data_IF_379489214705
#
_entry.id   IF_379489214705
#
_cell.length_a   1.000
_cell.length_b   1.000
_cell.length_c   1.000
_cell.angle_alpha   90.00
_cell.angle_beta   90.00
_cell.angle_gamma   90.00
#
_symmetry.space_group_name_H-M   'P 1'
#
loop_
_entity.id
_entity.type
_entity.pdbx_description
1 polymer ?
#
# COMPACT_ATOMS: atom_id res chain seq x y z
N UNK A 1 -21.59 26.86 9.95
CA UNK A 1 -21.14 25.58 10.11
C UNK A 1 -20.45 24.98 8.50
N UNK A 2 -19.13 24.86 9.13
CA UNK A 2 -18.47 24.33 7.74
C UNK A 2 -19.05 22.97 6.92
N UNK A 3 -19.80 22.90 6.06
CA UNK A 3 -20.72 22.03 5.04
C UNK A 3 -19.43 20.70 4.66
N UNK A 4 -19.00 20.23 5.42
CA UNK A 4 -17.49 18.99 4.80
C UNK A 4 -18.51 17.85 5.28
N UNK A 5 -18.52 16.94 3.85
CA UNK A 5 -18.57 15.38 4.16
C UNK A 5 -17.94 14.46 4.71
N UNK A 6 -18.31 13.57 5.66
CA UNK A 6 -17.61 12.98 6.20
C UNK A 6 -17.34 11.31 5.57
N UNK A 7 -18.06 10.84 4.11
CA UNK A 7 -18.19 9.83 3.62
C UNK A 7 -17.18 10.08 2.26
N UNK A 8 -16.68 8.94 1.72
CA UNK A 8 -15.78 8.95 0.43
C UNK A 8 -16.58 8.10 -0.51
N UNK A 9 -17.13 8.86 -1.25
CA UNK A 9 -18.11 7.96 -2.81
C UNK A 9 -17.31 7.60 -3.80
N UNK A 10 -17.15 6.08 -4.26
CA UNK A 10 -16.45 5.18 -5.32
C UNK A 10 -16.14 5.66 -6.09
N UNK A 11 -17.02 7.24 -6.40
CA UNK A 11 -16.77 8.05 -7.68
C UNK A 11 -15.32 8.94 -7.16
N UNK A 12 -15.55 9.28 -5.90
CA UNK A 12 -13.96 10.74 -5.44
C UNK A 12 -12.58 9.13 -5.70
N UNK A 13 -12.77 8.27 -5.00
CA UNK A 13 -12.17 7.16 -4.37
C UNK A 13 -11.58 7.13 -6.00
N UNK A 14 -11.73 6.34 -7.45
CA UNK A 14 -11.33 6.47 -8.30
C UNK A 14 -11.20 7.53 -9.22
N UNK A 15 -11.26 8.67 -9.26
CA UNK A 15 -11.00 10.18 -9.73
C UNK A 15 -9.69 10.18 -8.76
N UNK A 16 -9.25 10.28 -7.26
CA UNK A 16 -8.16 10.37 -7.02
C UNK A 16 -7.29 9.26 -6.70
N UNK A 17 -7.37 7.92 -7.36
CA UNK A 17 -6.77 6.84 -7.99
C UNK A 17 -6.00 7.33 -9.07
N UNK A 18 -6.78 7.51 -9.83
CA UNK A 18 -6.34 8.02 -11.37
C UNK A 18 -5.12 9.05 -11.53
N UNK A 19 -6.22 10.13 -10.61
CA UNK A 19 -4.90 11.31 -10.54
C UNK A 19 -3.57 10.94 -9.77
N UNK A 20 -3.66 9.93 -8.77
CA UNK A 20 -2.25 9.66 -8.02
C UNK A 20 -1.21 8.84 -9.26
N UNK A 21 -1.94 8.05 -9.92
CA UNK A 21 -1.16 6.89 -11.01
C UNK A 21 -1.03 8.10 -12.01
N UNK A 22 -1.75 8.75 -12.71
CA UNK A 22 -0.93 9.44 -13.82
C UNK A 22 -0.33 10.80 -13.64
N UNK A 23 -0.50 11.77 -12.30
CA UNK A 23 0.36 12.68 -11.30
C UNK A 23 2.00 11.60 -11.20
N UNK A 24 1.99 10.54 -10.66
CA UNK A 24 3.26 9.53 -10.55
C UNK A 24 3.86 9.33 -11.69
N UNK A 25 3.32 9.32 -12.78
CA UNK A 25 4.07 8.99 -13.80
C UNK A 25 4.40 10.02 -14.68
N UNK A 26 3.69 11.13 -14.24
CA UNK A 26 4.07 11.87 -15.27
C UNK A 26 5.53 12.68 -14.76
N UNK A 27 5.42 12.48 -13.44
CA UNK A 27 6.40 13.09 -13.11
C UNK A 27 7.80 12.79 -13.13
N UNK A 28 7.40 11.11 -12.74
CA UNK A 28 8.49 10.19 -13.02
C UNK A 28 8.98 10.51 -14.47
N UNK A 29 8.57 10.50 -15.54
CA UNK A 29 8.63 10.97 -16.79
C UNK A 29 9.74 12.13 -16.88
N UNK A 30 8.77 13.05 -16.30
CA UNK A 30 9.43 14.45 -16.25
C UNK A 30 11.41 14.43 -15.50
N UNK A 31 11.20 13.66 -14.58
CA UNK A 31 12.04 13.41 -13.70
C UNK A 31 13.94 12.50 -14.11
N UNK A 32 13.04 11.99 -15.26
CA UNK A 32 13.81 10.57 -16.43
C UNK A 32 14.10 11.73 -17.32
N UNK A 33 13.93 12.72 -17.98
CA UNK A 33 13.86 13.57 -19.50
C UNK A 33 15.11 14.25 -18.07
N UNK A 34 14.67 15.19 -17.11
CA UNK A 34 15.80 15.89 -16.67
C UNK A 34 16.89 15.17 -16.91
N UNK A 35 17.07 13.89 -16.39
CA UNK A 35 18.40 13.19 -15.82
C UNK A 35 19.08 12.90 -16.84
N UNK A 36 18.25 12.78 -18.50
CA UNK A 36 18.87 12.26 -19.79
C UNK A 36 19.34 13.71 -19.99
N UNK A 37 19.08 14.69 -19.91
CA UNK A 37 18.78 16.12 -20.85
C UNK A 37 19.79 17.19 -19.62
N UNK A 38 20.77 17.12 -18.39
CA UNK A 38 20.76 17.81 -17.36
C UNK A 38 21.99 17.18 -17.11
N UNK A 39 23.22 18.15 -17.15
CA UNK A 39 24.25 18.21 -16.24
C UNK A 39 24.30 18.55 -14.67
N UNK A 40 24.87 17.82 -13.86
CA UNK A 40 24.61 18.24 -12.18
C UNK A 40 24.16 17.18 -11.28
N UNK A 41 23.76 17.43 -10.09
CA UNK A 41 22.88 16.99 -9.32
C UNK A 41 21.59 15.25 -9.47
N UNK A 42 20.78 16.36 -10.28
CA UNK A 42 19.77 15.24 -10.74
C UNK A 42 20.70 14.21 -11.71
N UNK A 43 21.63 14.26 -11.71
CA UNK A 43 22.26 13.08 -13.05
C UNK A 43 22.64 11.73 -12.22
N UNK A 44 22.79 11.90 -10.87
CA UNK A 44 23.08 11.06 -10.32
C UNK A 44 21.96 9.90 -9.93
N UNK A 45 21.94 8.84 -10.11
CA UNK A 45 21.23 7.96 -10.56
C UNK A 45 20.02 7.55 -8.75
N UNK A 46 20.92 7.35 -7.64
CA UNK A 46 20.67 7.74 -6.29
C UNK A 46 20.12 8.98 -5.54
N UNK A 47 20.33 10.14 -5.95
CA UNK A 47 19.55 11.05 -6.33
C UNK A 47 18.20 10.87 -6.63
N UNK A 48 18.36 11.04 -8.07
CA UNK A 48 17.29 10.59 -8.34
C UNK A 48 16.21 9.66 -8.15
N UNK A 49 16.36 8.43 -7.84
CA UNK A 49 15.87 7.08 -6.85
C UNK A 49 15.03 7.95 -5.71
N UNK A 50 15.76 8.77 -4.87
CA UNK A 50 15.56 9.25 -3.79
C UNK A 50 13.95 10.85 -3.51
N UNK A 51 14.75 11.22 -4.65
CA UNK A 51 13.87 12.43 -5.32
C UNK A 51 12.60 11.84 -5.66
N UNK A 52 12.44 10.78 -6.64
CA UNK A 52 11.10 10.67 -7.12
C UNK A 52 10.13 9.72 -6.23
N UNK A 53 11.16 9.50 -5.23
CA UNK A 53 10.54 8.44 -3.96
C UNK A 53 9.46 9.38 -3.24
N UNK A 54 10.33 10.83 -2.89
CA UNK A 54 9.69 11.67 -2.30
C UNK A 54 8.70 12.18 -2.85
N UNK A 55 8.52 12.46 -4.04
CA UNK A 55 7.54 13.47 -4.83
C UNK A 55 6.71 12.48 -5.69
N UNK A 56 6.79 10.95 -5.26
CA UNK A 56 5.63 10.09 -5.73
C UNK A 56 4.39 10.29 -4.38
N UNK A 57 5.25 10.18 -3.55
CA UNK A 57 4.39 10.10 -2.09
C UNK A 57 3.61 11.87 -1.98
N UNK A 58 4.32 12.83 -2.18
CA UNK A 58 3.61 14.01 -2.22
C UNK A 58 2.33 14.61 -3.22
N UNK A 59 2.94 13.60 -4.40
CA UNK A 59 1.51 13.23 -5.62
C UNK A 59 0.58 12.60 -4.80
N UNK A 60 0.54 11.47 -4.30
CA UNK A 60 -0.30 10.65 -3.65
C UNK A 60 -1.29 11.29 -2.54
N UNK A 61 -0.41 12.03 -1.40
CA UNK A 61 -1.41 12.82 -0.65
C UNK A 61 -2.24 13.88 -0.53
N UNK A 62 -1.25 14.77 -1.83
CA UNK A 62 -1.53 15.97 -2.94
C UNK A 62 -2.98 15.87 -3.16
N UNK A 63 -3.11 14.56 -3.93
CA UNK A 63 -4.53 14.32 -5.05
C UNK A 63 -5.48 13.79 -3.52
N UNK A 64 -5.19 12.90 -2.73
CA UNK A 64 -5.81 12.80 -1.49
C UNK A 64 -6.42 14.56 -0.84
N UNK A 65 -5.82 14.76 -0.10
CA UNK A 65 -6.40 15.95 0.50
C UNK A 65 -6.35 17.11 -0.33
N UNK A 66 -6.01 17.36 -1.89
CA UNK A 66 -6.34 18.52 -2.27
C UNK A 66 -7.91 18.32 -3.26
N UNK A 67 -8.04 17.27 -3.66
CA UNK A 67 -9.08 16.48 -3.88
C UNK A 67 -10.55 16.58 -2.67
N UNK A 68 -9.82 16.43 -1.72
CA UNK A 68 -10.78 16.64 -0.15
C UNK A 68 -11.20 17.74 -0.40
N UNK A 69 -10.41 18.93 -0.10
CA UNK A 69 -10.93 20.02 -0.03
C UNK A 69 -11.52 20.55 -0.79
N UNK A 70 -10.86 19.98 -2.14
CA UNK A 70 -12.10 20.55 -3.21
C UNK A 70 -13.73 20.45 -3.07
N UNK A 71 -13.65 19.47 -2.55
CA UNK A 71 -15.05 17.98 -2.49
C UNK A 71 -15.82 18.32 -0.85
N UNK A 72 -15.05 19.33 -0.47
CA UNK A 72 -15.34 19.32 1.03
C UNK A 72 -15.58 18.57 1.67
N UNK A 73 -14.57 17.22 1.71
CA UNK A 73 -14.71 15.86 2.29
C UNK A 73 -13.58 16.49 3.87
N UNK A 74 -13.88 15.68 4.94
CA UNK A 74 -12.99 16.04 5.89
C UNK A 74 -12.63 14.71 6.19
N UNK A 75 -11.18 14.66 5.25
CA UNK A 75 -10.53 13.21 5.12
C UNK A 75 -10.17 12.90 6.03
N UNK A 76 -9.65 13.51 7.38
CA UNK A 76 -8.88 12.74 9.07
C UNK A 76 -10.11 12.13 9.43
N UNK A 77 -11.25 12.64 9.15
CA UNK A 77 -12.19 12.41 9.93
C UNK A 77 -13.02 10.71 8.57
N UNK A 78 -12.84 10.77 7.36
CA UNK A 78 -13.82 10.56 6.54
C UNK A 78 -12.51 8.31 6.49
N UNK A 79 -11.21 8.76 6.57
CA UNK A 79 -10.17 7.89 6.47
C UNK A 79 -10.47 7.01 8.09
N UNK A 80 -10.87 7.45 8.87
CA UNK A 80 -10.84 7.09 10.48
C UNK A 80 -9.43 7.50 11.17
N UNK A 81 -8.57 8.76 10.66
CA UNK A 81 -7.88 8.86 12.04
C UNK A 81 -8.06 10.01 13.08
N UNK A 82 -9.31 9.70 13.27
CA UNK A 82 -9.71 10.15 14.81
C UNK A 82 -9.87 8.66 15.56
N UNK A 83 -9.69 7.60 15.04
CA UNK A 83 -10.20 6.40 15.44
C UNK A 83 -9.18 5.81 16.53
N UNK A 84 -8.44 6.18 18.07
CA UNK A 84 -7.39 6.12 18.13
C UNK A 84 -6.93 3.92 18.83
N UNK A 85 -5.97 3.46 18.38
CA UNK A 85 -6.06 2.14 18.66
C UNK A 85 -5.87 1.97 20.17
N UNK A 86 -6.15 0.96 20.28
CA UNK A 86 -5.82 0.44 22.08
C UNK A 86 -4.09 -0.22 21.86
N UNK A 87 -3.70 -0.23 23.12
CA UNK A 87 -2.37 -0.93 23.25
C UNK A 87 -2.20 -2.44 22.55
N UNK A 88 -2.81 -3.16 22.45
CA UNK A 88 -2.77 -4.80 22.21
C UNK A 88 -3.26 -4.79 20.80
N UNK A 89 -3.68 -3.51 20.30
CA UNK A 89 -3.54 -3.67 18.96
C UNK A 89 -2.20 -3.27 18.46
N UNK A 90 -1.79 -2.61 18.85
CA UNK A 90 -0.73 -1.75 18.05
C UNK A 90 0.73 -3.07 18.20
N UNK A 91 0.39 -3.71 19.75
CA UNK A 91 1.10 -4.99 19.84
C UNK A 91 1.16 -6.09 18.78
N UNK A 92 -0.05 -6.36 18.85
CA UNK A 92 -0.70 -7.50 17.87
C UNK A 92 -0.06 -6.93 15.96
N UNK A 93 -0.08 -5.53 15.97
CA UNK A 93 0.37 -5.16 14.40
C UNK A 93 1.80 -5.28 14.41
N UNK A 94 2.55 -5.06 15.36
CA UNK A 94 3.74 -5.24 15.61
C UNK A 94 4.32 -6.77 15.38
N UNK A 95 3.59 -7.22 15.95
CA UNK A 95 3.98 -8.73 15.60
C UNK A 95 3.57 -9.58 14.26
N UNK A 96 2.25 -8.86 13.80
CA UNK A 96 1.73 -9.16 12.43
C UNK A 96 2.78 -8.58 11.18
N UNK A 97 3.50 -7.52 11.69
CA UNK A 97 4.41 -7.38 10.80
C UNK A 97 5.57 -8.05 10.51
N UNK A 98 6.13 -8.42 11.45
CA UNK A 98 7.20 -9.69 11.63
C UNK A 98 7.17 -10.73 10.80
N UNK A 99 5.97 -11.22 11.46
CA UNK A 99 5.57 -12.53 10.45
C UNK A 99 5.37 -12.84 9.41
N UNK A 100 4.26 -11.51 9.03
CA UNK A 100 4.62 -11.11 7.60
C UNK A 100 6.22 -11.13 6.67
N UNK A 101 6.28 -10.72 7.23
CA UNK A 101 7.77 -10.54 7.00
C UNK A 101 8.72 -11.57 6.66
N UNK A 102 8.33 -12.40 7.81
CA UNK A 102 9.18 -14.10 7.92
C UNK A 102 8.53 -15.25 7.11
N UNK A 103 7.06 -14.83 6.72
CA UNK A 103 6.08 -15.80 5.64
C UNK A 103 6.68 -14.67 4.11
N UNK A 104 6.82 -13.89 4.02
CA UNK A 104 6.92 -13.64 2.71
C UNK A 104 8.33 -13.49 2.45
N UNK A 105 9.10 -13.56 2.74
CA UNK A 105 10.74 -13.52 2.27
C UNK A 105 10.94 -14.83 1.54
N UNK A 106 10.92 -16.16 1.68
CA UNK A 106 10.96 -17.02 1.04
C UNK A 106 10.14 -16.89 -0.36
N UNK A 107 8.86 -16.42 -0.14
CA UNK A 107 7.93 -16.42 -1.65
C UNK A 107 8.58 -15.31 -2.36
N UNK A 108 9.28 -14.13 -1.79
CA UNK A 108 9.75 -12.99 -2.75
C UNK A 108 10.99 -13.64 -3.29
N UNK A 109 11.87 -14.08 -2.84
CA UNK A 109 12.73 -14.84 -3.11
C UNK A 109 12.27 -16.17 -4.22
N UNK A 110 12.05 -16.71 -3.77
CA UNK A 110 11.07 -17.85 -4.93
C UNK A 110 10.75 -17.48 -6.31
N UNK A 111 9.85 -16.24 -5.49
CA UNK A 111 9.60 -15.64 -7.43
C UNK A 111 10.66 -14.79 -7.91
N UNK A 112 11.16 -14.28 -6.97
CA UNK A 112 12.54 -13.75 -7.84
C UNK A 112 13.68 -14.53 -8.78
N UNK A 113 13.59 -15.39 -7.98
CA UNK A 113 14.21 -16.22 -8.93
C UNK A 113 13.57 -17.21 -9.94
N UNK A 114 12.25 -17.14 -9.75
CA UNK A 114 11.48 -17.60 -11.45
C UNK A 114 11.56 -16.13 -12.07
N UNK A 115 11.34 -15.14 -11.92
CA UNK A 115 11.42 -13.72 -13.05
C UNK A 115 13.14 -13.60 -13.26
N UNK A 116 13.87 -14.11 -12.61
CA UNK A 116 15.31 -13.81 -13.14
C UNK A 116 15.62 -14.83 -13.99
N UNK A 117 15.03 -16.35 -13.99
CA UNK A 117 15.08 -17.54 -14.24
C UNK A 117 14.06 -17.28 -15.76
N UNK A 118 13.27 -16.39 -15.92
CA UNK A 118 12.13 -16.04 -17.42
C UNK A 118 12.64 -15.10 -17.85
N UNK A 119 14.24 -14.66 -17.42
CA UNK A 119 14.82 -13.50 -18.67
C UNK A 119 14.91 -12.07 -18.16
N UNK A 120 14.19 -11.73 -16.77
CA UNK A 120 13.85 -10.71 -16.70
C UNK A 120 15.08 -10.11 -15.77
N UNK A 121 15.40 -8.99 -15.95
CA UNK A 121 16.77 -8.13 -14.83
C UNK A 121 15.89 -7.84 -13.99
N UNK A 122 16.75 -8.19 -12.70
CA UNK A 122 16.52 -7.75 -11.52
C UNK A 122 16.81 -6.07 -11.35
N UNK A 123 15.18 -5.74 -10.24
CA UNK A 123 15.94 -4.22 -10.36
C UNK A 123 17.01 -4.04 -9.68
N UNK A 124 17.04 -2.45 -9.31
CA UNK A 124 18.23 -2.38 -8.96
C UNK A 124 17.49 -1.21 -7.50
N UNK A 125 18.20 -2.26 -6.56
CA UNK A 125 17.41 -1.82 -4.87
C UNK A 125 18.15 -0.53 -4.61
N UNK A 126 17.62 -0.02 -3.82
CA UNK A 126 17.56 1.12 -2.79
C UNK A 126 18.80 0.72 -1.90
N UNK A 127 20.29 1.26 -2.55
CA UNK A 127 21.27 0.83 -2.09
C UNK A 127 21.82 2.01 -0.83
N UNK A 128 21.61 1.02 1.08
CA UNK A 128 22.41 1.78 1.81
C UNK A 128 23.06 0.94 2.36
N UNK A 129 24.26 2.13 2.20
CA UNK A 129 25.58 1.73 2.24
C UNK A 129 25.82 2.71 3.75
N UNK A 130 25.29 3.38 4.49
CA UNK A 130 25.25 4.27 5.71
C UNK A 130 24.53 4.82 6.48
N UNK A 131 24.61 4.84 7.54
CA UNK A 131 23.88 5.09 8.65
C UNK A 131 22.68 6.61 8.26
N UNK A 132 23.32 7.27 7.20
CA UNK A 132 22.31 8.53 6.72
C UNK A 132 21.71 7.91 5.96
N UNK A 133 22.14 7.06 4.84
CA UNK A 133 21.06 6.22 3.64
C UNK A 133 20.13 5.45 4.23
N UNK A 134 20.58 4.80 5.58
CA UNK A 134 19.60 3.77 6.18
C UNK A 134 18.28 5.04 7.22
N UNK A 135 18.78 6.38 7.81
CA UNK A 135 17.63 7.22 8.07
C UNK A 135 16.89 7.81 6.92
N UNK A 136 17.76 8.20 6.06
CA UNK A 136 16.77 8.35 4.54
C UNK A 136 15.44 7.69 3.63
N UNK A 137 16.34 6.30 3.89
CA UNK A 137 15.62 5.12 3.51
C UNK A 137 14.31 4.88 4.16
N UNK A 138 14.35 5.06 5.51
CA UNK A 138 13.29 4.79 6.85
C UNK A 138 12.47 6.25 6.23
N UNK A 139 13.07 6.82 5.92
CA UNK A 139 11.74 8.33 5.77
C UNK A 139 10.98 8.10 4.90
N UNK A 140 11.70 7.99 3.13
CA UNK A 140 11.58 7.91 2.11
C UNK A 140 10.64 6.60 1.79
N UNK A 141 11.02 5.68 1.97
CA UNK A 141 10.84 4.22 1.73
C UNK A 141 9.59 3.20 3.07
N UNK A 142 9.26 3.45 4.13
CA UNK A 142 8.67 3.76 5.55
C UNK A 142 7.64 4.35 6.09
N UNK A 143 8.26 5.73 5.86
CA UNK A 143 7.28 6.40 6.81
C UNK A 143 6.42 7.14 6.01
N UNK A 144 6.65 7.97 4.78
CA UNK A 144 6.31 8.54 3.33
C UNK A 144 4.89 7.58 3.05
N UNK A 145 5.32 6.51 2.59
CA UNK A 145 4.41 5.30 2.12
C UNK A 145 3.25 4.89 2.64
N UNK A 146 3.98 4.86 4.32
CA UNK A 146 2.80 3.82 5.16
C UNK A 146 1.65 5.26 5.63
N UNK A 147 2.16 6.33 5.18
CA UNK A 147 0.90 7.74 5.46
C UNK A 147 0.59 8.07 4.48
N UNK A 148 1.00 7.98 2.92
CA UNK A 148 0.22 8.70 1.59
C UNK A 148 -0.05 7.68 1.01
N UNK A 149 0.52 6.18 0.73
CA UNK A 149 -0.45 5.52 0.43
C UNK A 149 -1.28 4.44 1.30
N UNK A 150 -1.64 4.31 2.17
CA UNK A 150 -2.87 3.93 3.27
C UNK A 150 -4.03 5.00 3.03
N UNK A 151 -3.58 6.40 2.83
CA UNK A 151 -4.80 7.51 2.89
C UNK A 151 -5.20 7.22 1.67
N UNK A 152 -4.38 7.05 0.69
CA UNK A 152 -5.36 6.46 -0.89
C UNK A 152 -5.65 4.95 -0.42
N UNK A 153 -5.24 4.22 -0.29
CA UNK A 153 -5.78 2.78 -0.95
C UNK A 153 -6.87 2.29 0.71
N UNK A 154 -6.29 2.45 1.44
CA UNK A 154 -7.15 1.96 3.13
C UNK A 154 -8.31 3.62 3.24
N UNK A 155 -7.84 4.74 3.21
CA UNK A 155 -8.69 5.79 3.27
C UNK A 155 -9.56 5.87 2.19
N UNK A 156 -9.31 5.72 1.01
CA UNK A 156 -10.32 6.15 -0.17
C UNK A 156 -10.72 5.07 -0.17
N UNK A 157 -9.78 4.21 -1.30
CA UNK A 157 -10.52 2.71 -1.97
C UNK A 157 -10.91 2.03 -1.07
N UNK A 158 -10.38 1.40 -0.45
CA UNK A 158 -10.88 0.19 0.48
C UNK A 158 -12.55 0.22 1.13
N UNK A 159 -12.39 1.83 1.97
CA UNK A 159 -13.21 2.50 2.67
C UNK A 159 -14.93 2.39 1.69
N UNK A 160 -14.72 2.81 0.42
CA UNK A 160 -15.48 2.90 -0.59
C UNK A 160 -16.42 2.09 -1.07
N UNK A 161 -15.54 0.80 -1.12
CA UNK A 161 -15.78 -0.69 -2.14
C UNK A 161 -16.38 -1.36 -0.50
N UNK A 162 -16.37 -0.75 1.07
CA UNK A 162 -16.77 -1.43 1.86
C UNK A 162 -17.96 -1.29 1.98
N UNK A 163 -19.13 -2.56 1.79
CA UNK A 163 -20.39 -2.72 1.98
C UNK A 163 -20.92 -2.37 3.64
N UNK A 164 -22.00 -1.84 4.04
CA UNK A 164 -22.84 -2.39 5.21
C UNK A 164 -23.00 -3.43 5.36
N UNK A 165 -23.02 -3.30 6.50
CA UNK A 165 -23.31 -4.93 7.13
C UNK A 165 -22.45 -6.27 7.31
N UNK A 166 -21.19 -5.76 7.32
CA UNK A 166 -20.04 -6.44 7.03
C UNK A 166 -19.00 -5.98 7.75
N UNK A 167 -18.82 -6.87 8.29
CA UNK A 167 -17.50 -6.27 9.41
C UNK A 167 -16.08 -6.29 8.53
N UNK A 168 -15.74 -7.58 7.92
CA UNK A 168 -14.96 -7.32 6.82
C UNK A 168 -15.52 -7.61 5.44
N UNK A 169 -15.46 -6.37 4.11
CA UNK A 169 -15.56 -6.91 2.98
C UNK A 169 -14.59 -7.48 2.09
N UNK A 170 -14.54 -8.64 2.44
CA UNK A 170 -13.30 -9.31 0.96
C UNK A 170 -13.32 -8.48 -0.17
N UNK A 171 -14.94 -7.86 -0.62
CA UNK A 171 -14.15 -7.46 -2.32
C UNK A 171 -13.94 -6.35 -1.96
N UNK A 172 -13.93 -5.60 -1.13
CA UNK A 172 -12.84 -4.17 -0.53
C UNK A 172 -11.13 -4.67 -0.28
N UNK A 173 -11.05 -5.84 0.59
CA UNK A 173 -10.21 -5.98 0.59
C UNK A 173 -8.83 -6.64 -0.89
N UNK A 174 -10.00 -7.02 -1.92
CA UNK A 174 -9.39 -7.76 -3.20
C UNK A 174 -8.87 -6.64 -3.44
N UNK A 175 -9.98 -6.16 -4.42
CA UNK A 175 -9.86 -4.84 -5.19
C UNK A 175 -8.56 -3.62 -4.64
N UNK A 176 -8.80 -3.10 -3.51
CA UNK A 176 -7.97 -2.33 -2.57
C UNK A 176 -6.42 -3.36 -2.60
N UNK A 177 -6.30 -4.46 -2.56
CA UNK A 177 -4.80 -4.54 -2.80
C UNK A 177 -4.19 -4.96 -4.01
N UNK A 178 -5.05 -5.62 -4.95
CA UNK A 178 -4.84 -5.28 -6.36
C UNK A 178 -4.50 -3.98 -6.52
N UNK A 179 -5.27 -3.12 -6.60
CA UNK A 179 -4.55 -1.69 -6.68
C UNK A 179 -3.26 -1.10 -6.28
N UNK A 180 -3.59 -1.49 -4.98
CA UNK A 180 -2.18 -1.28 -4.53
C UNK A 180 -0.83 -1.63 -5.19
N UNK A 181 -1.15 -3.35 -5.24
CA UNK A 181 0.42 -4.03 -5.87
C UNK A 181 0.70 -3.01 -7.44
N UNK A 182 -0.59 -3.30 -7.82
CA UNK A 182 -0.62 -2.81 -9.74
C UNK A 182 -0.18 -1.48 -9.61
N UNK A 183 0.02 -0.61 -9.19
CA UNK A 183 0.94 0.68 -9.01
C UNK A 183 2.09 0.60 -8.82
N UNK A 184 2.44 -0.20 -8.64
CA UNK A 184 4.03 -0.22 -8.43
C UNK A 184 4.47 -0.78 -9.65
N UNK A 185 3.39 -1.07 -10.93
CA UNK A 185 4.17 -0.89 -12.21
C UNK A 185 5.12 -2.16 -12.60
N UNK A 186 5.53 -3.02 -11.53
CA UNK A 186 6.73 -3.85 -11.92
C UNK A 186 6.30 -5.82 -11.44
N UNK A 187 6.52 -6.61 -12.00
CA UNK A 187 6.10 -8.11 -11.75
C UNK A 187 7.22 -8.20 -10.35
N UNK A 188 7.88 -7.67 -10.10
CA UNK A 188 9.00 -8.27 -8.66
C UNK A 188 7.76 -7.30 -7.35
N UNK A 189 7.13 -6.59 -7.65
CA UNK A 189 6.45 -5.58 -6.64
C UNK A 189 4.84 -6.05 -6.82
N UNK A 190 4.43 -7.06 -7.12
CA UNK A 190 3.18 -7.81 -7.36
C UNK A 190 2.63 -8.56 -6.03
N UNK A 191 3.47 -9.70 -6.07
CA UNK A 191 2.68 -10.93 -5.21
C UNK A 191 3.23 -9.96 -3.61
N UNK A 192 3.85 -9.66 -2.93
CA UNK A 192 4.35 -9.24 -1.69
C UNK A 192 3.49 -8.01 -1.34
N UNK A 193 3.59 -7.02 -2.05
CA UNK A 193 1.91 -5.87 -1.64
C UNK A 193 1.27 -6.43 -2.17
N UNK A 194 0.74 -7.09 -2.84
CA UNK A 194 -0.92 -7.69 -2.73
C UNK A 194 -1.33 -8.33 -1.35
N UNK A 195 -0.39 -9.14 -1.10
CA UNK A 195 -0.26 -10.44 0.43
C UNK A 195 -0.81 -9.29 1.41
N UNK A 196 0.37 -8.17 1.71
CA UNK A 196 0.13 -7.33 2.88
C UNK A 196 -0.45 -6.15 2.55
N UNK A 197 -1.08 -6.05 1.59
CA UNK A 197 -1.80 -5.27 0.88
C UNK A 197 -3.66 -5.90 1.99
N UNK A 198 -3.81 -6.95 1.43
CA UNK A 198 -4.96 -7.61 2.23
C UNK A 198 -4.84 -7.96 3.34
N UNK A 199 -3.75 -8.42 4.41
CA UNK A 199 -3.41 -8.34 5.98
C UNK A 199 -3.89 -6.79 6.51
N UNK A 200 -3.27 -5.55 5.83
CA UNK A 200 -3.80 -4.52 6.05
C UNK A 200 -5.03 -3.84 5.75
N UNK A 201 -6.27 -4.25 4.51
CA UNK A 201 -7.13 -3.90 4.38
C UNK A 201 -7.80 -4.63 5.47
N UNK A 202 -7.85 -5.92 5.58
CA UNK A 202 -8.92 -6.91 6.61
C UNK A 202 -8.24 -5.81 8.45
N UNK A 203 -7.38 -5.80 8.51
CA UNK A 203 -6.91 -4.54 10.03
C UNK A 203 -7.56 -3.63 10.05
N UNK A 204 -7.51 -2.96 9.03
CA UNK A 204 -8.31 -1.33 8.67
C UNK A 204 -9.82 -1.72 8.75
N UNK A 205 -10.18 -2.27 8.10
CA UNK A 205 -11.88 -2.78 7.75
C UNK A 205 -12.06 -3.12 9.45
N UNK A 206 -11.39 -3.80 10.56
CA UNK A 206 -11.75 -4.33 11.34
C UNK A 206 -11.57 -3.36 12.65
N UNK A 207 -10.38 -2.22 12.17
CA UNK A 207 -10.41 -1.38 13.49
C UNK A 207 -11.24 0.08 12.76
N UNK A 208 -11.23 0.15 11.98
CA UNK A 208 -11.71 1.50 11.33
C UNK A 208 -10.91 2.99 11.72
N UNK A 209 -9.52 2.36 11.98
CA UNK A 209 -8.14 3.42 12.28
C UNK A 209 -7.43 3.41 11.02
N UNK A 210 -7.16 4.45 10.39
CA UNK A 210 -5.88 4.36 9.27
C UNK A 210 -5.03 3.88 9.92
N UNK A 211 -4.67 4.52 11.42
CA UNK A 211 -3.35 4.30 11.89
C UNK A 211 -2.92 2.75 12.64
N UNK A 212 -4.08 1.49 12.07
CA UNK A 212 -3.96 0.35 12.70
C UNK A 212 -3.03 -0.18 10.64
N UNK A 213 -3.33 0.39 9.68
CA UNK A 213 -2.61 0.34 8.03
C UNK A 213 -1.65 0.98 8.27
N UNK A 214 -0.94 2.59 8.75
CA UNK A 214 0.12 2.99 8.89
C UNK A 214 1.25 2.15 9.57
N UNK A 215 0.96 1.86 11.23
CA UNK A 215 1.72 1.05 11.95
C UNK A 215 2.27 0.07 11.00
N UNK A 216 1.27 -0.67 10.72
CA UNK A 216 1.55 -2.35 9.90
C UNK A 216 2.77 -1.80 8.86
N UNK A 217 2.54 -1.07 7.99
CA UNK A 217 2.48 -0.73 6.89
C UNK A 217 4.50 0.15 6.61
N UNK A 218 4.16 0.51 7.68
CA UNK A 218 5.94 1.28 8.59
C UNK A 218 6.47 0.23 8.91
N UNK A 219 5.76 -0.37 9.56
CA UNK A 219 6.46 -1.58 10.61
C UNK A 219 7.23 -2.77 9.60
N UNK A 220 6.42 -3.25 8.87
CA UNK A 220 7.16 -4.11 7.50
C UNK A 220 8.07 -3.32 6.73
N UNK A 221 7.91 -2.28 5.94
CA UNK A 221 8.97 -1.50 5.95
C UNK A 221 10.38 -1.05 5.97
N UNK A 222 9.66 -0.60 7.47
CA UNK A 222 10.72 -0.07 8.47
C UNK A 222 11.88 -1.30 8.78
N UNK A 223 11.24 -3.09 9.36
CA UNK A 223 11.89 -4.18 9.62
C UNK A 223 12.41 -4.44 7.85
N UNK A 224 12.20 -5.00 6.72
CA UNK A 224 12.83 -4.94 5.72
C UNK A 224 14.19 -4.12 5.39
N UNK A 225 14.39 -3.01 5.86
CA UNK A 225 15.64 -1.41 5.55
C UNK A 225 16.77 -2.06 6.87
N UNK A 226 15.95 -2.47 8.26
CA UNK A 226 16.81 -2.19 9.36
C UNK A 226 17.39 -3.38 9.64
N UNK A 227 16.76 -4.63 9.21
CA UNK A 227 17.31 -6.12 9.32
C UNK A 227 18.49 -6.08 8.39
N UNK A 228 18.12 -5.63 7.15
CA UNK A 228 18.53 -5.73 5.89
C UNK A 228 20.20 -4.79 6.19
N UNK A 229 20.29 -3.91 6.45
CA UNK A 229 21.42 -3.16 6.53
C UNK A 229 22.39 -3.54 8.04
N UNK A 230 21.36 -3.79 9.43
CA UNK A 230 22.06 -4.62 10.48
C UNK A 230 22.35 -5.74 9.96
N UNK A 231 21.97 -6.85 9.63
CA UNK A 231 21.96 -8.11 9.60
C UNK A 231 23.26 -8.46 7.99
N UNK A 232 22.82 -7.44 7.24
CA UNK A 232 23.79 -7.53 5.94
C UNK A 232 23.73 -9.19 5.37
N UNK A 233 22.22 -9.15 5.31
CA UNK A 233 21.52 -10.01 4.55
C UNK A 233 21.27 -11.47 5.34
N UNK A 234 22.17 -11.77 6.68
CA UNK A 234 22.03 -12.79 7.25
C UNK A 234 20.83 -13.55 7.85
N UNK A 235 19.80 -12.29 8.44
CA UNK A 235 18.17 -12.78 8.98
C UNK A 235 17.28 -13.63 7.36
N UNK A 236 17.76 -12.94 6.25
CA UNK A 236 17.35 -13.34 4.85
C UNK A 236 17.63 -14.49 4.83
N UNK A 237 19.12 -15.32 4.65
CA UNK A 237 19.57 -16.30 4.59
C UNK A 237 19.39 -16.99 5.46
N UNK A 238 19.12 -16.80 6.71
CA UNK A 238 18.55 -17.77 7.55
C UNK A 238 17.01 -17.64 7.51
N UNK A 239 16.54 -17.27 7.36
CA UNK A 239 15.29 -17.43 6.73
C UNK A 239 14.65 -18.10 5.72
N UNK A 240 15.26 -17.67 4.72
CA UNK A 240 15.00 -18.74 3.24
C UNK A 240 15.31 -20.21 3.42
N UNK A 241 16.76 -20.32 4.67
CA UNK A 241 17.35 -21.49 4.11
C UNK A 241 16.12 -22.47 5.66
N UNK A 242 15.23 -22.01 6.17
CA UNK A 242 14.53 -22.66 6.92
C UNK A 242 13.12 -22.25 6.65
N UNK A 243 12.44 -22.06 5.58
CA UNK A 243 11.35 -21.50 4.86
C UNK A 243 10.18 -21.95 5.42
N UNK A 244 10.16 -23.75 5.41
CA UNK A 244 8.86 -24.64 5.57
C UNK A 244 8.62 -24.46 7.02
N UNK A 245 9.71 -24.61 8.40
CA UNK A 245 9.18 -24.51 9.55
C UNK A 245 8.99 -22.64 9.81
N UNK A 246 9.06 -22.04 8.89
CA UNK A 246 9.36 -20.42 9.90
C UNK A 246 8.17 -19.66 8.75
N UNK A 247 7.84 -20.18 7.72
CA UNK A 247 6.63 -20.25 7.18
C UNK A 247 5.34 -20.44 8.05
N UNK A 248 5.41 -21.66 8.67
CA UNK A 248 4.66 -22.62 9.24
C UNK A 248 4.65 -21.44 10.77
N UNK A 249 4.67 -21.36 11.64
CA UNK A 249 5.08 -20.22 12.87
C UNK A 249 4.87 -18.99 12.31
N UNK A 250 4.48 -18.48 11.24
CA UNK A 250 4.35 -17.05 10.76
C UNK A 250 3.11 -17.34 10.06
N UNK A 251 2.16 -18.49 9.96
CA UNK A 251 0.95 -18.72 9.71
C UNK A 251 -0.05 -18.87 11.10
N UNK A 252 0.80 -19.96 12.10
CA UNK A 252 0.22 -19.73 13.13
C UNK A 252 0.61 -18.42 14.06
N UNK A 253 1.30 -17.52 13.77
CA UNK A 253 1.08 -16.14 14.14
C UNK A 253 -0.16 -15.30 13.29
N UNK A 254 -0.07 -15.15 12.03
CA UNK A 254 -0.91 -14.15 11.10
C UNK A 254 -2.40 -14.70 11.29
N UNK A 255 -2.48 -16.24 11.37
CA UNK A 255 -4.11 -16.86 11.17
C UNK A 255 -5.00 -15.77 12.24
N UNK A 256 -4.56 -16.64 13.53
CA UNK A 256 -5.06 -16.07 14.56
C UNK A 256 -5.52 -14.68 15.38
N UNK A 257 -4.22 -14.08 14.83
CA UNK A 257 -4.14 -12.51 14.53
C UNK A 257 -5.42 -11.50 14.49
N UNK A 258 -5.36 -12.08 12.68
CA UNK A 258 -6.11 -11.66 12.17
C UNK A 258 -7.91 -12.13 12.61
N UNK A 259 -7.75 -13.23 13.01
CA UNK A 259 -9.23 -13.21 13.29
C UNK A 259 -10.04 -13.10 14.65
N UNK A 260 -8.50 -12.81 15.94
CA UNK A 260 -8.73 -11.99 16.27
C UNK A 260 -9.32 -10.33 16.56
N UNK A 261 -9.02 -9.62 15.23
CA UNK A 261 -9.18 -8.35 14.48
C UNK A 261 -10.58 -8.32 14.24
N UNK A 262 -10.92 -9.67 13.28
CA UNK A 262 -12.21 -9.61 12.49
C UNK A 262 -13.46 -9.98 13.92
N UNK A 263 -13.05 -10.66 14.42
CA UNK A 263 -14.11 -11.67 15.94
C UNK A 263 -14.17 -10.08 16.68
N UNK A 264 -13.37 -9.15 17.20
CA UNK A 264 -13.61 -7.59 17.54
C UNK A 264 -14.35 -6.85 17.00
N UNK A 265 -14.21 -7.06 16.00
CA UNK A 265 -14.64 -6.03 14.00
C UNK A 265 -16.34 -5.48 14.76
N UNK A 266 -16.68 -4.11 14.66
CA UNK A 266 -18.02 -3.73 14.89
C UNK A 266 -18.29 -3.91 13.30
N UNK A 267 -19.84 -4.28 13.32
CA UNK A 267 -20.56 -3.88 11.82
C UNK A 267 -21.31 -2.47 11.61
N UNK A 268 -20.64 -2.11 10.43
CA UNK A 268 -21.54 -0.89 10.06
C UNK A 268 -22.92 -1.03 9.30
N UNK A 269 -23.94 -0.67 10.72
CA UNK A 269 -25.35 -0.65 10.77
C UNK A 269 -26.22 0.21 9.80
N UNK A 270 -25.45 1.22 9.15
CA UNK A 270 -26.84 1.63 8.44
C UNK A 270 -26.32 1.65 7.27
N UNK A 271 -27.52 0.57 6.56
CA UNK A 271 -28.04 0.71 5.24
C UNK A 271 -29.08 -0.38 5.00
N UNK A 272 -30.30 0.45 4.51
CA UNK A 272 -31.55 -0.06 4.18
C UNK A 272 -31.52 -1.34 3.42
N UNK A 273 -32.27 -2.18 2.93
CA UNK A 273 -32.22 -2.75 1.72
C UNK A 273 -31.85 -1.47 0.21
N UNK A 274 -33.31 -0.89 0.17
CA UNK A 274 -33.15 -0.09 -0.47
C UNK A 274 -31.99 0.75 -0.97
N UNK A 275 -31.48 1.45 0.03
CA UNK A 275 -30.25 2.23 -0.38
C UNK A 275 -28.72 1.24 -0.52
N UNK A 276 -28.79 -0.09 -0.02
CA UNK A 276 -27.93 -1.15 -1.18
C UNK A 276 -27.95 -0.86 -2.55
N UNK A 277 -29.47 -1.52 -2.71
CA UNK A 277 -30.02 -1.59 -3.84
C UNK A 277 -29.17 -0.53 -4.72
N UNK A 278 -29.64 0.97 -4.53
CA UNK A 278 -29.28 1.90 -4.93
C UNK A 278 -27.67 2.23 -5.30
N UNK A 279 -27.02 1.97 -4.15
CA UNK A 279 -25.49 1.99 -4.17
C UNK A 279 -24.96 0.83 -5.34
N UNK A 280 -25.59 -0.09 -5.64
CA UNK A 280 -25.33 -1.41 -6.18
C UNK A 280 -25.15 -1.49 -8.01
N UNK A 281 -26.10 -0.04 -7.75
CA UNK A 281 -26.78 0.78 -9.48
C UNK A 281 -25.33 1.92 -9.35
N UNK A 282 -25.20 2.39 -8.64
CA UNK A 282 -23.90 4.00 -8.89
C UNK A 282 -22.79 2.74 -8.78
N UNK A 283 -22.61 1.95 -8.18
CA UNK A 283 -20.76 1.23 -8.07
C UNK A 283 -20.41 0.91 -9.56
N UNK A 284 -21.43 0.40 -10.31
CA UNK A 284 -21.46 0.37 -11.69
C UNK A 284 -20.41 0.83 -12.50
N UNK A 285 -21.51 2.01 -12.60
CA UNK A 285 -21.28 3.33 -13.09
C UNK A 285 -19.86 3.99 -12.32
N UNK A 286 -19.49 4.05 -11.69
CA UNK A 286 -18.60 4.11 -10.78
C UNK A 286 -17.17 3.54 -11.05
N UNK A 287 -17.65 2.18 -10.68
CA UNK A 287 -16.32 1.65 -11.14
C UNK A 287 -15.20 2.04 -12.53
N UNK A 288 -16.25 2.28 -13.45
CA UNK A 288 -15.50 2.96 -14.40
C UNK A 288 -14.32 4.48 -14.55
N UNK A 289 -14.38 5.00 -13.15
CA UNK A 289 -13.11 5.96 -12.95
C UNK A 289 -12.02 5.47 -12.45
N UNK A 290 -11.90 3.95 -12.19
CA UNK A 290 -10.75 3.26 -11.99
C UNK A 290 -9.69 2.66 -13.12
N UNK A 291 -10.54 2.53 -14.13
CA UNK A 291 -10.54 1.76 -15.20
C UNK A 291 -9.08 2.13 -15.92
N UNK A 292 -9.17 3.66 -16.21
CA UNK A 292 -7.78 4.23 -16.51
C UNK A 292 -6.46 4.44 -15.88
N UNK A 293 -6.51 4.29 -14.99
CA UNK A 293 -5.70 4.24 -13.92
C UNK A 293 -5.02 3.37 -14.13
N UNK A 294 -5.81 1.46 -13.82
CA UNK A 294 -5.65 0.60 -13.57
C UNK A 294 -4.77 -0.15 -15.02
N UNK A 295 -5.59 0.11 -15.88
CA UNK A 295 -5.53 -0.42 -17.43
C UNK A 295 -3.57 0.27 -17.95
N UNK A 296 -3.12 1.76 -17.41
CA UNK A 296 -2.24 2.12 -17.49
C UNK A 296 -0.87 1.60 -16.29
N UNK A 297 -1.32 0.75 -15.59
CA UNK A 297 -0.40 0.33 -14.75
C UNK A 297 -0.26 -1.26 -14.77
N UNK A 298 -1.62 -1.46 -15.92
CA UNK A 298 -1.19 -2.96 -16.33
C UNK A 298 -0.19 -2.95 -17.47
N UNK A 299 -0.33 -1.99 -18.83
CA UNK A 299 0.19 -1.99 -19.45
C UNK A 299 1.79 -1.47 -19.23
N UNK A 300 2.37 -0.85 -18.18
CA UNK A 300 3.75 -0.55 -17.73
C UNK A 300 4.32 -1.85 -17.06
N UNK A 301 3.58 -2.41 -16.22
CA UNK A 301 3.41 -3.82 -15.56
C UNK A 301 4.10 -4.59 -17.03
N UNK A 302 3.68 -5.03 -18.16
CA UNK A 302 3.67 -5.87 -19.34
C UNK A 302 4.64 -5.04 -20.43
N UNK A 303 4.92 -4.09 -20.59
CA UNK A 303 6.33 -3.04 -21.03
C UNK A 303 7.61 -3.80 -19.85
N UNK A 304 7.50 -3.44 -18.56
CA UNK A 304 8.60 -4.63 -17.80
C UNK A 304 8.49 -6.00 -18.30
N UNK A 305 7.60 -6.34 -18.55
CA UNK A 305 7.75 -7.99 -18.62
C UNK A 305 8.25 -8.16 -20.11
N UNK A 306 8.09 -7.39 -21.15
CA UNK A 306 8.73 -7.75 -22.45
C UNK A 306 9.50 -6.91 -23.06
N UNK A 307 9.74 -5.79 -23.07
CA UNK A 307 11.25 -4.40 -22.57
C UNK A 307 12.47 -5.11 -22.03
#
# INVERSE_FOLDING_TARGET
>A
MNNFKNKISMKDSGIVFALSVFGTAIVSLVLAFIMASAEGFLSDQKTLQWVSGVVAQLIIIGCAVGYGIYKKINVPTAVGAKNPLKLWQVALLLVLAFAMLCFMLPVQTFISDLLVNAGLSAPTGVVVESAGDLVLALVIAAVLPSLCEETLYRGFVCNSFARPGKKVDISAVLISSALFAIMHMSPWQTVHPFALGCVIAIVYLATRSIWSAVILHFTNNALVLLLGYLLKGSFEAFVVANWWWIMLISLAIIIPTLWLFVKKAHVIEDATEETMALRAIDRNKSLSFFTAGTVFCLFMWVFVVIG
#
